data_IF_205118370003
#
_entry.id   IF_205118370003
#
_cell.length_a   1.000
_cell.length_b   1.000
_cell.length_c   1.000
_cell.angle_alpha   90.00
_cell.angle_beta   90.00
_cell.angle_gamma   90.00
#
_symmetry.space_group_name_H-M   'P 1'
#
loop_
_entity.id
_entity.type
_entity.pdbx_description
1 polymer ?
#
# COMPACT_ATOMS: atom_id res chain seq x y z
N UNK A 1 0.76 17.26 6.58
CA UNK A 1 0.34 15.96 6.47
C UNK A 1 -1.42 15.53 6.41
N UNK A 2 -1.24 14.03 5.24
CA UNK A 2 -3.07 13.89 4.97
C UNK A 2 -3.72 13.32 5.98
N UNK A 3 -5.22 13.49 5.49
CA UNK A 3 -5.63 13.12 6.92
C UNK A 3 -5.77 11.10 6.93
N UNK A 4 -6.16 10.90 7.98
CA UNK A 4 -6.28 9.39 8.56
C UNK A 4 -6.72 8.37 7.18
N UNK A 5 -7.66 8.76 6.34
CA UNK A 5 -8.64 8.18 5.34
C UNK A 5 -7.36 8.02 4.30
N UNK A 6 -6.43 8.67 3.96
CA UNK A 6 -5.28 8.57 2.98
C UNK A 6 -4.42 8.16 3.34
N UNK A 7 -3.97 7.80 4.87
CA UNK A 7 -3.34 6.60 5.18
C UNK A 7 -3.76 5.30 5.13
N UNK A 8 -4.79 5.11 5.28
CA UNK A 8 -5.44 3.86 5.10
C UNK A 8 -5.90 3.43 3.71
N UNK A 9 -6.00 4.44 2.52
CA UNK A 9 -5.76 4.14 1.14
C UNK A 9 -4.57 4.04 0.47
N UNK A 10 -3.38 4.47 1.32
CA UNK A 10 -2.10 4.69 0.58
C UNK A 10 -1.38 3.13 1.38
N UNK A 11 -2.13 2.52 2.52
CA UNK A 11 -1.67 1.19 2.78
C UNK A 11 -2.09 0.02 2.04
N UNK A 12 -3.51 0.30 1.56
CA UNK A 12 -4.11 -0.85 0.52
C UNK A 12 -3.19 -0.85 -0.67
N UNK A 13 -3.40 1.04 -1.01
CA UNK A 13 -2.39 1.33 -2.57
C UNK A 13 -0.87 0.52 -2.33
N UNK A 14 0.11 0.57 -1.53
CA UNK A 14 1.10 -0.03 -1.23
C UNK A 14 1.72 -1.29 -1.11
N UNK A 15 0.24 -1.99 -1.11
CA UNK A 15 0.18 -3.42 -0.52
C UNK A 15 -0.42 -4.10 -1.95
N UNK A 16 -1.71 -4.26 -2.06
CA UNK A 16 -2.61 -5.19 -3.22
C UNK A 16 -2.06 -3.88 -4.38
N UNK A 17 -2.12 -2.67 -4.34
CA UNK A 17 -2.29 -2.17 -5.82
C UNK A 17 -0.72 -1.94 -6.30
N UNK A 18 0.64 -1.86 -5.19
CA UNK A 18 1.28 -2.54 -5.76
C UNK A 18 2.38 -3.39 -6.14
N UNK A 19 1.31 -5.50 -5.87
CA UNK A 19 1.48 -6.25 -6.63
C UNK A 19 0.66 -5.87 -7.98
N UNK A 20 -0.84 -5.41 -7.76
CA UNK A 20 -1.20 -5.26 -8.95
C UNK A 20 -0.46 -4.38 -10.26
N UNK A 21 0.40 -3.12 -9.86
CA UNK A 21 1.09 -2.70 -10.62
C UNK A 21 2.26 -3.42 -10.95
N UNK A 22 3.42 -4.20 -10.44
CA UNK A 22 3.88 -5.25 -10.79
C UNK A 22 3.29 -6.04 -11.92
N UNK A 23 2.29 -6.39 -11.74
CA UNK A 23 1.93 -7.06 -12.94
C UNK A 23 1.32 -6.53 -13.99
N UNK A 24 1.18 -5.16 -13.89
CA UNK A 24 0.57 -4.31 -15.00
C UNK A 24 1.97 -3.82 -15.88
N UNK A 25 2.75 -3.77 -15.44
CA UNK A 25 4.52 -3.37 -15.33
C UNK A 25 4.66 -1.78 -15.24
N UNK A 26 3.81 -1.03 -14.39
CA UNK A 26 2.70 0.38 -14.14
C UNK A 26 2.68 0.81 -12.92
N UNK A 27 3.34 1.71 -12.24
CA UNK A 27 2.54 2.00 -11.00
C UNK A 27 2.58 3.58 -10.95
N UNK A 28 1.78 4.22 -9.85
CA UNK A 28 1.28 5.70 -10.04
C UNK A 28 1.16 6.04 -8.36
N UNK A 29 1.17 7.13 -8.16
CA UNK A 29 0.48 7.95 -6.78
C UNK A 29 -1.06 7.16 -7.08
N UNK A 30 -1.54 7.10 -5.02
CA UNK A 30 -2.20 6.68 -5.20
C UNK A 30 -3.28 7.64 -5.30
N UNK A 31 -4.52 7.53 -5.96
CA UNK A 31 -5.97 8.32 -6.40
C UNK A 31 -6.13 9.06 -4.76
N UNK A 32 -6.59 10.32 -5.20
CA UNK A 32 -7.39 11.08 -3.56
C UNK A 32 -8.25 10.37 -3.96
N UNK A 33 -8.77 9.07 -3.10
CA UNK A 33 -9.84 8.35 -3.22
C UNK A 33 -11.41 9.16 -2.87
N UNK A 34 -12.63 8.93 -3.31
CA UNK A 34 -13.86 9.50 -2.82
C UNK A 34 -13.56 9.61 -1.28
N UNK A 35 -15.07 10.71 -0.81
CA UNK A 35 -14.88 10.20 0.73
C UNK A 35 -15.57 9.19 1.18
N UNK A 36 -14.50 7.92 1.55
CA UNK A 36 -15.31 6.82 1.96
C UNK A 36 -15.47 7.04 3.81
N UNK A 37 -16.03 6.39 4.36
CA UNK A 37 -16.71 6.19 5.33
C UNK A 37 -15.58 5.05 6.12
N UNK A 38 -15.89 5.28 7.23
CA UNK A 38 -15.18 4.13 7.94
C UNK A 38 -15.68 2.57 7.92
N UNK A 39 -16.62 2.37 7.66
CA UNK A 39 -16.95 0.84 7.28
C UNK A 39 -16.21 1.18 6.03
N UNK A 40 -16.13 1.53 4.82
CA UNK A 40 -15.62 1.51 3.55
C UNK A 40 -14.02 1.35 3.32
N UNK A 41 -13.34 2.32 4.59
CA UNK A 41 -12.30 1.88 4.81
C UNK A 41 -11.84 0.34 5.68
N UNK A 42 -12.78 0.25 6.57
CA UNK A 42 -12.08 -1.49 6.78
C UNK A 42 -12.40 -2.26 5.63
N UNK A 43 -13.48 -2.36 4.79
CA UNK A 43 -13.93 -3.22 3.62
C UNK A 43 -12.88 -3.45 2.85
N UNK A 44 -11.55 -1.56 2.47
CA UNK A 44 -10.79 -2.04 1.59
C UNK A 44 -9.91 -2.31 2.07
N UNK A 45 -9.09 -2.32 3.37
CA UNK A 45 -8.32 -3.14 4.16
C UNK A 45 -8.37 -4.75 4.33
N UNK A 46 -10.08 -4.97 4.32
CA UNK A 46 -9.65 -6.87 4.58
C UNK A 46 -9.96 -6.92 2.79
N UNK A 47 -10.53 -6.49 2.18
CA UNK A 47 -10.20 -6.68 0.36
C UNK A 47 -9.10 -7.12 0.01
N UNK A 48 -8.14 -5.79 0.40
CA UNK A 48 -6.54 -5.94 0.03
C UNK A 48 -6.01 -6.97 0.90
N UNK A 49 -6.28 -7.37 1.89
CA UNK A 49 -5.66 -8.78 2.48
C UNK A 49 -6.11 -9.73 2.12
N UNK A 50 -7.45 -10.35 1.90
CA UNK A 50 -7.81 -11.40 1.27
C UNK A 50 -7.14 -11.75 -0.02
N UNK A 51 -7.14 -10.59 -0.72
CA UNK A 51 -6.33 -10.65 -2.14
C UNK A 51 -5.06 -11.06 -2.30
N UNK A 52 -4.22 -10.09 -1.18
CA UNK A 52 -3.26 -10.70 -1.35
C UNK A 52 -2.61 -11.89 -0.63
N UNK A 53 -3.36 -12.61 0.41
CA UNK A 53 -3.52 -13.61 0.68
C UNK A 53 -3.48 -14.73 -0.11
N UNK A 54 -4.08 -14.36 -1.33
CA UNK A 54 -4.78 -15.32 -2.51
C UNK A 54 -3.68 -15.81 -3.28
N UNK A 55 -2.50 -14.70 -3.04
CA UNK A 55 -1.19 -14.69 -4.24
C UNK A 55 -0.43 -16.45 -3.86
N UNK A 56 0.01 -16.97 -4.85
CA UNK A 56 0.74 -18.04 -4.31
C UNK A 56 2.21 -17.80 -4.81
N UNK A 57 3.62 -18.14 -4.25
CA UNK A 57 4.58 -18.20 -4.22
C UNK A 57 5.40 -18.66 -5.93
N UNK A 58 4.12 -19.26 -6.76
CA UNK A 58 4.46 -19.22 -7.98
C UNK A 58 4.24 -18.46 -9.22
N UNK A 59 2.87 -17.87 -8.79
CA UNK A 59 2.81 -16.01 -9.53
C UNK A 59 3.69 -14.88 -8.96
N UNK A 60 4.03 -15.27 -7.36
CA UNK A 60 4.87 -14.26 -7.30
C UNK A 60 6.20 -14.12 -7.68
N UNK A 61 6.83 -15.16 -7.65
CA UNK A 61 8.05 -15.72 -8.25
C UNK A 61 8.23 -15.25 -10.11
N UNK A 62 7.04 -15.73 -10.90
CA UNK A 62 7.07 -15.18 -12.20
C UNK A 62 7.06 -14.03 -12.33
N UNK A 63 7.00 -13.17 -11.63
CA UNK A 63 7.10 -11.51 -11.44
C UNK A 63 8.73 -11.39 -11.41
N UNK A 64 9.48 -12.12 -10.67
CA UNK A 64 10.85 -11.55 -10.88
C UNK A 64 11.65 -11.31 -12.43
N UNK A 65 12.01 -10.17 -11.56
CA UNK A 65 13.36 -9.44 -13.11
C UNK A 65 12.13 -8.78 -14.13
N UNK A 66 10.97 -8.84 -13.50
CA UNK A 66 9.94 -7.72 -14.54
C UNK A 66 10.10 -6.22 -14.47
N UNK A 67 10.35 -5.69 -15.77
CA UNK A 67 10.15 -4.08 -15.71
C UNK A 67 8.61 -3.51 -14.92
N UNK A 68 9.29 -2.45 -14.32
CA UNK A 68 7.70 -1.64 -13.57
C UNK A 68 8.16 -0.21 -13.77
N UNK A 69 7.29 0.57 -13.94
CA UNK A 69 7.83 1.95 -14.50
C UNK A 69 6.62 2.29 -13.79
N UNK A 70 7.15 3.54 -12.70
CA UNK A 70 6.19 4.29 -11.38
C UNK A 70 6.16 5.52 -12.52
N UNK A 71 4.94 6.22 -12.59
CA UNK A 71 4.68 7.37 -13.72
C UNK A 71 4.16 8.64 -11.92
N UNK A 72 4.61 9.35 -12.76
CA UNK A 72 4.24 11.02 -11.87
C UNK A 72 4.29 12.49 -12.56
N UNK A 73 2.77 12.52 -12.99
CA UNK A 73 3.44 13.71 -13.92
C UNK A 73 4.20 14.34 -14.96
N UNK A 74 4.57 13.69 -15.58
CA UNK A 74 4.94 13.23 -16.91
C UNK A 74 6.56 12.89 -16.69
N UNK A 75 6.73 12.71 -15.42
CA UNK A 75 7.84 11.96 -15.09
C UNK A 75 7.80 10.43 -14.68
N UNK A 76 8.83 9.68 -15.12
CA UNK A 76 8.95 7.73 -14.99
C UNK A 76 10.56 7.64 -14.39
N UNK A 77 10.21 6.88 -13.46
CA UNK A 77 11.31 6.02 -13.05
C UNK A 77 10.86 4.66 -12.98
N UNK A 78 12.10 3.97 -13.73
CA UNK A 78 12.09 2.50 -13.85
C UNK A 78 12.98 1.59 -12.67
N UNK A 79 11.79 0.28 -12.50
CA UNK A 79 12.27 -0.38 -11.74
C UNK A 79 12.01 -2.06 -12.21
N UNK A 80 13.09 -3.21 -11.30
CA UNK A 80 12.67 -4.38 -11.78
C UNK A 80 11.32 -4.16 -10.50
N UNK A 81 10.40 -5.50 -10.98
CA UNK A 81 9.46 -6.23 -9.71
C UNK A 81 9.98 -5.80 -8.01
N UNK A 82 11.27 -6.99 -7.85
CA UNK A 82 11.60 -6.81 -6.44
C UNK A 82 12.12 -5.61 -5.99
N UNK A 83 13.10 -4.83 -6.51
CA UNK A 83 13.48 -3.57 -6.31
C UNK A 83 12.53 -2.68 -6.04
N UNK A 84 11.46 -2.41 -6.76
CA UNK A 84 9.84 -1.93 -6.60
C UNK A 84 9.55 -2.27 -5.18
N UNK A 85 9.11 -3.19 -5.13
CA UNK A 85 7.96 -4.15 -4.16
C UNK A 85 8.97 -3.17 -2.42
N UNK A 86 10.56 -3.98 -2.82
CA UNK A 86 11.36 -3.64 -1.61
C UNK A 86 11.66 -2.35 -1.30
N UNK A 87 12.22 -1.56 -2.17
CA UNK A 87 12.51 -0.31 -1.92
C UNK A 87 11.66 0.87 -1.69
N UNK A 88 10.34 0.81 -2.56
CA UNK A 88 9.52 1.85 -2.79
C UNK A 88 8.40 1.69 -2.53
N UNK A 89 7.62 0.16 -2.44
CA UNK A 89 6.04 0.37 -1.99
C UNK A 89 6.72 -0.31 -0.28
N UNK A 90 7.14 -1.09 -0.09
CA UNK A 90 7.17 -1.55 1.59
C UNK A 90 7.74 -0.54 2.53
N UNK A 91 8.78 0.63 1.84
CA UNK A 91 9.01 1.79 3.43
C UNK A 91 7.91 2.46 2.51
N UNK A 92 6.97 2.87 1.62
CA UNK A 92 5.79 3.43 1.72
C UNK A 92 4.67 3.13 2.59
N UNK A 93 4.07 1.90 2.39
CA UNK A 93 3.28 0.96 3.10
C UNK A 93 3.47 1.63 4.89
N UNK A 94 4.60 0.88 5.26
CA UNK A 94 5.20 1.24 6.88
C UNK A 94 4.81 3.11 7.07
N UNK A 95 5.33 3.23 6.12
CA UNK A 95 5.31 4.83 6.47
C UNK A 95 3.63 5.34 6.86
N UNK A 96 3.04 5.13 6.17
CA UNK A 96 1.57 5.36 5.97
C UNK A 96 1.07 4.42 7.18
N UNK A 97 1.02 3.28 7.32
CA UNK A 97 0.63 2.21 8.26
C UNK A 97 1.23 3.37 9.82
N UNK A 98 2.24 3.46 9.79
CA UNK A 98 2.82 4.03 10.99
C UNK A 98 1.91 5.80 11.53
N UNK A 99 2.10 6.69 10.17
CA UNK A 99 1.11 7.74 9.82
C UNK A 99 -0.51 7.60 10.73
N UNK A 100 -0.98 6.40 10.08
CA UNK A 100 -2.68 5.93 10.64
C UNK A 100 -2.58 6.01 12.26
N UNK A 101 -1.67 4.78 12.27
CA UNK A 101 -1.67 4.81 14.04
C UNK A 101 -1.21 6.06 14.69
N UNK A 102 -0.07 6.43 14.41
CA UNK A 102 -0.05 7.66 15.05
C UNK A 102 -0.84 9.04 15.21
N UNK A 103 -1.96 9.11 14.46
CA UNK A 103 -3.50 9.96 14.27
C UNK A 103 -4.12 9.09 15.50
N UNK A 104 -4.30 7.86 15.10
CA UNK A 104 -5.41 7.42 16.32
C UNK A 104 -4.65 7.51 17.64
N UNK A 105 -3.60 7.44 17.87
CA UNK A 105 -2.96 7.20 19.27
C UNK A 105 -2.91 8.94 19.67
N UNK A 106 -3.14 9.71 18.46
CA UNK A 106 -2.90 10.80 19.00
C UNK A 106 -4.34 11.64 19.51
N UNK A 107 -5.25 11.41 18.56
CA UNK A 107 -6.70 11.46 19.09
C UNK A 107 -7.40 10.11 20.33
N UNK A 108 -6.50 10.41 21.16
CA UNK A 108 -6.64 9.04 22.48
C UNK A 108 -7.04 7.51 22.77
N UNK A 109 -7.10 6.94 21.18
CA UNK A 109 -6.96 5.69 20.86
C UNK A 109 -6.00 5.16 21.59
N UNK A 110 -6.50 3.88 22.48
CA UNK A 110 -6.06 3.43 23.65
C UNK A 110 -4.71 1.92 22.51
N UNK A 111 -4.26 2.36 21.32
CA UNK A 111 -3.06 1.63 20.81
C UNK A 111 -2.06 1.56 21.61
N UNK A 112 -1.12 0.35 21.31
CA UNK A 112 0.49 0.43 21.81
C UNK A 112 0.81 0.09 20.32
N UNK A 113 2.19 -0.44 21.03
CA UNK A 113 3.50 -1.08 19.98
C UNK A 113 3.07 -2.18 18.97
N UNK A 114 2.44 -3.32 20.55
CA UNK A 114 1.82 -4.61 20.17
C UNK A 114 0.67 -4.45 18.57
N UNK A 115 -0.01 -3.37 19.26
CA UNK A 115 -0.99 -3.48 18.01
C UNK A 115 -0.72 -3.23 16.92
N UNK A 116 0.67 -2.53 16.70
CA UNK A 116 1.35 -2.18 15.20
C UNK A 116 2.09 -3.69 15.06
N UNK A 117 2.73 -4.40 15.94
CA UNK A 117 3.37 -5.36 15.24
C UNK A 117 2.91 -6.85 14.73
N UNK A 118 1.49 -7.03 15.81
CA UNK A 118 0.95 -8.15 15.54
C UNK A 118 1.22 -8.69 17.30
#
# INVERSE_FOLDING_TARGET
MLPFRFQIVSVAHHSLGAMEGVQAGVFGPPSMAPDLDYEALQAMAGDAQEKIQAYTPDVVNALEGSAVEFKIGGQSMPFIAEDFLMSFSLPNFYFHATTAYDILRMQGVPLGKRDFLG
#
